data_IF_411878162204
#
_entry.id   IF_411878162204
#
_cell.length_a   1.000
_cell.length_b   1.000
_cell.length_c   1.000
_cell.angle_alpha   90.00
_cell.angle_beta   90.00
_cell.angle_gamma   90.00
#
_symmetry.space_group_name_H-M   'P 1'
#
loop_
_entity.id
_entity.type
_entity.pdbx_description
1 polymer ?
#
# COMPACT_ATOMS: atom_id res chain seq x y z
N UNK A 1 -4.22 6.74 7.51
CA UNK A 1 -5.47 7.92 7.74
C UNK A 1 -5.16 9.01 7.93
N UNK A 2 -4.74 8.88 9.61
CA UNK A 2 -4.44 10.63 10.48
C UNK A 2 -3.37 11.56 9.63
N UNK A 3 -2.17 10.73 9.46
CA UNK A 3 -1.08 11.37 8.94
C UNK A 3 -1.25 12.07 7.28
N UNK A 4 -2.21 11.49 6.51
CA UNK A 4 -2.69 12.07 5.22
C UNK A 4 -3.60 12.91 5.00
N UNK A 5 -5.01 12.71 6.34
CA UNK A 5 -5.90 14.02 6.32
C UNK A 5 -5.12 14.88 7.36
N UNK A 6 -4.41 15.20 8.28
CA UNK A 6 -3.47 16.04 8.04
C UNK A 6 -2.82 16.78 7.18
N UNK A 7 -1.60 16.19 6.00
CA UNK A 7 -1.52 16.77 5.44
C UNK A 7 -2.64 17.29 4.54
N UNK A 8 -3.35 16.84 4.07
CA UNK A 8 -4.68 17.77 3.45
C UNK A 8 -5.19 18.58 3.84
N UNK A 9 -4.88 18.51 5.04
CA UNK A 9 -5.78 19.78 5.51
C UNK A 9 -5.46 20.67 5.68
N UNK A 10 -3.75 20.81 6.17
CA UNK A 10 -3.14 21.34 6.70
C UNK A 10 -2.69 22.36 5.08
N UNK A 11 -2.13 21.60 4.37
CA UNK A 11 -2.41 22.02 2.75
C UNK A 11 -3.21 23.18 2.14
N UNK A 12 -4.59 22.53 2.43
CA UNK A 12 -5.89 23.23 1.96
C UNK A 12 -5.98 24.35 2.50
N UNK A 13 -5.44 24.35 4.06
CA UNK A 13 -6.13 25.91 5.19
C UNK A 13 -4.97 26.73 4.67
N UNK A 14 -3.10 26.60 4.40
CA UNK A 14 -2.08 27.41 4.02
C UNK A 14 -2.48 27.81 3.11
N UNK A 15 -3.12 26.79 1.89
CA UNK A 15 -2.78 27.66 0.30
C UNK A 15 -4.23 28.04 0.05
N UNK A 16 -3.95 29.12 -0.90
CA UNK A 16 -5.25 29.71 -1.21
C UNK A 16 -5.98 28.92 -2.81
N UNK A 17 -6.93 28.83 -2.87
CA UNK A 17 -7.63 28.51 -4.19
C UNK A 17 -7.38 27.14 -4.34
N UNK A 18 -6.96 26.17 -3.71
CA UNK A 18 -6.08 25.09 -4.05
C UNK A 18 -7.14 23.54 -4.34
N UNK A 19 -6.95 22.61 -4.78
CA UNK A 19 -7.80 21.35 -5.37
C UNK A 19 -6.85 20.47 -4.72
N UNK A 20 -7.45 19.71 -3.82
CA UNK A 20 -6.51 18.24 -2.76
C UNK A 20 -7.60 17.48 -3.37
N UNK A 21 -7.40 16.58 -3.65
CA UNK A 21 -7.84 15.23 -4.12
C UNK A 21 -7.49 14.27 -3.06
N UNK A 22 -8.53 13.55 -2.31
CA UNK A 22 -8.66 12.23 -1.52
C UNK A 22 -9.39 10.92 -2.12
N UNK A 23 -8.60 9.80 -2.23
CA UNK A 23 -8.98 9.40 -2.89
C UNK A 23 -9.03 7.41 -1.56
N UNK A 24 -10.23 7.03 -1.39
CA UNK A 24 -10.40 5.74 -0.89
C UNK A 24 -10.74 4.44 -1.46
N UNK A 25 -10.43 3.34 -1.27
CA UNK A 25 -11.43 2.23 -1.91
C UNK A 25 -12.50 2.31 -2.49
N UNK A 26 -13.47 2.95 -1.58
CA UNK A 26 -14.79 3.14 -1.74
C UNK A 26 -15.43 4.51 -1.07
N UNK A 27 -16.95 4.65 -1.95
CA UNK A 27 -17.15 5.93 -1.63
C UNK A 27 -17.90 5.79 0.16
N UNK A 28 -17.82 4.48 0.67
CA UNK A 28 -18.14 4.43 2.02
C UNK A 28 -16.91 4.88 3.17
N UNK A 29 -15.81 4.25 3.03
CA UNK A 29 -14.49 4.60 3.37
C UNK A 29 -14.42 5.89 3.25
N UNK A 30 -14.48 7.10 2.42
CA UNK A 30 -14.49 8.13 2.07
C UNK A 30 -15.26 8.57 3.14
N UNK A 31 -16.04 8.58 3.05
CA UNK A 31 -17.29 9.33 4.28
C UNK A 31 -17.38 8.30 5.81
N UNK A 32 -16.87 7.51 6.13
CA UNK A 32 -16.90 7.14 7.37
C UNK A 32 -15.83 7.03 8.09
N UNK A 33 -14.51 7.04 6.90
CA UNK A 33 -13.03 7.27 7.19
C UNK A 33 -12.04 8.37 7.05
N UNK A 34 -12.08 8.74 5.69
CA UNK A 34 -11.14 10.01 5.23
C UNK A 34 -11.78 11.49 5.85
N UNK A 35 -13.14 11.28 5.93
CA UNK A 35 -14.12 12.59 6.24
C UNK A 35 -14.76 12.78 7.46
N UNK A 36 -15.31 11.84 7.72
CA UNK A 36 -16.41 11.63 9.02
C UNK A 36 -15.46 10.78 9.70
N UNK A 37 -14.89 10.17 10.04
CA UNK A 37 -14.03 9.32 11.16
C UNK A 37 -13.23 9.94 11.94
N UNK A 38 -12.82 9.42 13.35
CA UNK A 38 -12.01 10.13 13.89
C UNK A 38 -11.09 10.53 13.90
N UNK A 39 -9.95 10.10 13.23
CA UNK A 39 -9.09 10.66 12.10
C UNK A 39 -9.19 11.07 10.78
N UNK A 40 -10.60 11.53 10.13
CA UNK A 40 -11.07 12.46 9.15
C UNK A 40 -10.69 13.46 9.29
N UNK A 41 -11.05 14.06 8.18
CA UNK A 41 -10.18 15.60 7.67
C UNK A 41 -11.64 16.43 8.34
N UNK A 42 -13.19 16.07 8.87
CA UNK A 42 -14.18 16.87 9.44
C UNK A 42 -13.66 17.30 10.98
N UNK A 43 -12.86 16.47 11.56
CA UNK A 43 -12.49 16.39 12.85
C UNK A 43 -11.03 16.93 12.77
N UNK A 44 -10.55 17.46 12.02
CA UNK A 44 -8.93 17.96 11.83
C UNK A 44 -9.07 19.59 11.37
N UNK A 45 -9.83 19.67 10.37
CA UNK A 45 -10.25 20.69 9.99
C UNK A 45 -10.73 21.83 11.04
N UNK A 46 -10.00 22.99 11.05
CA UNK A 46 -10.81 23.77 12.65
C UNK A 46 -12.13 23.92 11.61
N UNK A 47 -13.07 24.54 12.31
CA UNK A 47 -14.64 24.71 11.61
C UNK A 47 -14.52 26.47 11.19
N UNK A 48 -13.47 27.28 11.90
CA UNK A 48 -13.41 28.53 11.40
C UNK A 48 -12.92 28.88 9.54
N UNK A 49 -12.71 27.49 9.77
CA UNK A 49 -11.61 27.10 8.14
C UNK A 49 -12.52 26.78 6.98
N UNK A 50 -13.63 25.94 7.67
CA UNK A 50 -15.24 25.71 6.81
C UNK A 50 -15.39 27.03 6.62
N UNK A 51 -15.96 27.26 4.65
CA UNK A 51 -16.70 27.91 4.19
C UNK A 51 -17.84 28.38 5.09
N UNK A 52 -18.51 29.59 5.34
CA UNK A 52 -19.07 29.77 6.26
C UNK A 52 -20.01 30.87 5.28
N UNK A 53 -21.28 30.43 4.87
CA UNK A 53 -22.20 30.72 3.35
C UNK A 53 -23.38 30.38 4.04
N UNK A 54 -24.32 31.21 3.67
CA UNK A 54 -25.99 30.41 3.58
C UNK A 54 -26.47 30.05 2.42
N UNK A 55 -25.60 30.26 1.48
CA UNK A 55 -26.02 29.56 0.08
C UNK A 55 -25.35 28.08 0.05
N UNK A 56 -24.32 28.34 0.65
CA UNK A 56 -22.89 26.62 0.21
C UNK A 56 -22.69 26.38 1.34
N UNK A 57 -22.97 25.25 1.65
CA UNK A 57 -22.50 24.76 2.73
C UNK A 57 -21.14 24.15 2.63
N UNK A 58 -20.21 24.24 4.06
CA UNK A 58 -18.98 23.99 4.41
C UNK A 58 -18.06 22.90 3.90
N UNK A 59 -19.30 21.30 3.81
CA UNK A 59 -19.06 20.03 3.72
C UNK A 59 -20.15 19.76 3.09
N UNK A 60 -20.11 19.36 1.47
CA UNK A 60 -21.42 18.61 0.59
C UNK A 60 -20.93 17.21 0.63
N UNK A 61 -21.69 16.90 1.52
CA UNK A 61 -21.49 14.99 1.57
C UNK A 61 -22.07 14.51 0.68
N UNK A 62 -23.02 15.15 -0.19
CA UNK A 62 -23.44 14.40 -1.92
C UNK A 62 -22.55 13.89 -2.52
N UNK A 63 -21.53 14.94 -2.65
CA UNK A 63 -20.34 15.04 -3.51
C UNK A 63 -18.90 15.01 -2.96
N UNK A 64 -19.31 14.38 -1.78
CA UNK A 64 -17.50 14.60 -0.61
C UNK A 64 -16.98 15.79 -1.03
N UNK A 65 -17.70 16.99 -0.50
CA UNK A 65 -16.35 18.15 -1.07
C UNK A 65 -16.46 18.98 0.33
N UNK A 66 -15.52 19.33 0.97
CA UNK A 66 -15.36 20.44 1.90
C UNK A 66 -14.75 21.70 0.80
N UNK A 67 -14.97 22.74 1.77
CA UNK A 67 -14.76 24.49 1.07
C UNK A 67 -14.27 25.13 2.28
N UNK A 68 -13.12 25.38 2.05
CA UNK A 68 -12.70 26.34 3.04
C UNK A 68 -12.57 28.13 2.52
N UNK A 69 -13.20 28.56 3.92
CA UNK A 69 -12.98 30.15 3.45
C UNK A 69 -12.27 31.00 2.14
N UNK A 70 -11.01 30.01 2.41
CA UNK A 70 -9.69 30.67 1.64
C UNK A 70 -9.72 30.40 -0.24
N UNK A 71 -10.84 30.02 -0.29
CA UNK A 71 -11.59 29.50 -1.70
C UNK A 71 -10.95 28.04 -2.22
N UNK A 72 -10.26 27.47 -1.16
CA UNK A 72 -9.63 26.15 -1.53
C UNK A 72 -10.62 24.92 -1.60
N UNK A 73 -10.10 23.65 -2.09
CA UNK A 73 -11.49 22.70 -2.08
C UNK A 73 -10.90 21.23 -1.57
N UNK A 74 -11.25 20.40 -1.00
CA UNK A 74 -11.23 18.97 -0.84
C UNK A 74 -11.93 18.00 -1.09
N UNK A 75 -12.10 17.43 -2.46
CA UNK A 75 -12.61 16.48 -2.82
C UNK A 75 -12.51 14.96 -2.95
N UNK A 76 -13.60 14.36 -2.40
CA UNK A 76 -13.48 13.03 -2.23
C UNK A 76 -13.71 11.77 -3.37
N UNK A 77 -13.00 11.06 -3.96
CA UNK A 77 -13.15 9.93 -4.67
C UNK A 77 -13.06 8.63 -4.54
N UNK A 78 -13.54 7.73 -5.56
CA UNK A 78 -13.78 6.53 -5.08
C UNK A 78 -12.54 5.54 -5.86
N UNK A 79 -11.73 4.63 -5.50
CA UNK A 79 -10.59 4.56 -6.17
C UNK A 79 -12.16 3.29 -7.36
N UNK A 80 -13.00 2.47 -6.80
CA UNK A 80 -13.87 1.77 -7.74
C UNK A 80 -14.40 2.86 -8.92
N UNK A 81 -13.88 4.28 -9.03
CA UNK A 81 -14.85 4.60 -9.92
C UNK A 81 -13.64 5.67 -10.45
N UNK A 82 -12.58 4.46 -11.71
CA UNK A 82 -11.06 5.53 -12.15
C UNK A 82 -11.38 6.50 -12.87
N UNK A 83 -12.63 6.30 -13.49
CA UNK A 83 -13.48 7.16 -14.57
C UNK A 83 -13.61 9.00 -14.42
N UNK A 84 -13.75 9.06 -12.52
CA UNK A 84 -14.24 10.08 -11.78
C UNK A 84 -13.06 10.67 -11.65
N UNK A 85 -11.91 10.09 -11.65
CA UNK A 85 -10.64 10.69 -11.68
C UNK A 85 -9.79 11.84 -12.67
N UNK A 86 -10.78 11.46 -14.04
CA UNK A 86 -10.04 11.75 -15.55
C UNK A 86 -10.97 13.20 -15.87
N UNK A 87 -9.74 14.15 -16.02
CA UNK A 87 -10.24 15.43 -16.37
C UNK A 87 -10.11 16.52 -14.76
N UNK A 88 -10.10 16.38 -13.50
CA UNK A 88 -10.03 16.96 -12.59
C UNK A 88 -8.34 17.05 -12.28
N UNK A 89 -7.93 18.32 -12.16
CA UNK A 89 -6.84 18.78 -12.02
C UNK A 89 -6.78 19.35 -10.28
N UNK A 90 -5.37 18.94 -9.32
CA UNK A 90 -4.82 18.48 -8.47
C UNK A 90 -3.75 19.27 -8.14
N UNK A 91 -3.47 19.99 -7.13
CA UNK A 91 -2.11 20.74 -6.53
C UNK A 91 -1.48 19.33 -5.33
N UNK A 92 -2.60 18.97 -4.52
CA UNK A 92 -2.04 17.90 -3.83
C UNK A 92 -3.02 16.51 -3.67
N UNK A 93 -2.86 15.59 -3.42
CA UNK A 93 -3.31 14.46 -3.23
C UNK A 93 -3.48 13.13 -1.98
N UNK A 94 -4.43 12.77 -1.50
CA UNK A 94 -3.93 11.80 -0.46
C UNK A 94 -5.00 10.79 -0.99
N UNK A 95 -4.27 9.62 -1.18
CA UNK A 95 -4.46 8.32 -1.53
C UNK A 95 -4.89 7.43 0.19
N UNK A 96 -5.85 7.19 0.52
CA UNK A 96 -5.92 5.79 1.35
C UNK A 96 -6.03 4.85 1.17
N UNK A 97 -5.30 3.97 1.83
CA UNK A 97 -5.59 2.32 1.72
C UNK A 97 -5.25 1.73 0.25
N UNK A 98 -4.41 2.10 -0.50
CA UNK A 98 -4.13 2.18 -1.63
C UNK A 98 -3.66 0.43 -1.81
N UNK A 99 -3.26 -0.11 -0.97
CA UNK A 99 -3.37 -1.10 -1.29
C UNK A 99 -4.32 -2.45 -1.32
N UNK A 100 -5.80 -1.84 -0.78
CA UNK A 100 -7.02 -2.54 -0.86
C UNK A 100 -7.61 -1.96 -2.20
N UNK A 101 -7.03 -0.90 -3.11
CA UNK A 101 -7.35 -0.77 -4.57
C UNK A 101 -8.02 -1.55 -5.21
N UNK A 102 -9.08 -1.93 -5.50
CA UNK A 102 -9.53 -3.14 -6.41
C UNK A 102 -8.69 -2.49 -7.91
N UNK A 103 -9.39 -1.42 -8.17
CA UNK A 103 -8.67 -0.58 -9.36
C UNK A 103 -7.30 0.20 -9.72
N UNK A 104 -6.79 -0.10 -9.64
CA UNK A 104 -5.49 -0.04 -9.54
C UNK A 104 -4.74 1.56 -10.36
N UNK A 105 -5.58 1.34 -11.70
CA UNK A 105 -5.63 2.36 -12.70
C UNK A 105 -6.32 3.48 -11.84
N UNK A 106 -6.68 4.06 -11.17
CA UNK A 106 -7.46 4.69 -10.40
C UNK A 106 -6.19 5.78 -10.13
N UNK A 107 -5.18 5.17 -9.34
CA UNK A 107 -3.97 5.57 -9.51
C UNK A 107 -2.97 6.95 -10.48
N UNK A 108 -3.01 6.05 -11.71
CA UNK A 108 -2.69 6.28 -13.16
C UNK A 108 -3.53 7.89 -13.50
N UNK A 109 -5.01 7.70 -13.55
CA UNK A 109 -5.59 8.55 -13.86
C UNK A 109 -5.79 9.88 -12.78
N UNK A 110 -5.79 9.30 -11.60
CA UNK A 110 -5.10 10.44 -10.29
C UNK A 110 -3.80 11.31 -10.60
N UNK A 111 -2.34 10.96 -10.85
CA UNK A 111 -1.60 11.20 -11.07
C UNK A 111 -1.51 11.76 -12.95
N UNK A 112 -2.13 11.61 -13.53
CA UNK A 112 -2.62 12.88 -14.78
C UNK A 112 -3.27 14.02 -14.18
N UNK A 113 -3.87 14.00 -13.33
CA UNK A 113 -4.48 15.19 -12.77
C UNK A 113 -3.82 15.41 -11.59
N UNK A 114 -2.87 15.11 -11.20
CA UNK A 114 -1.61 15.75 -10.14
C UNK A 114 -0.36 16.73 -10.66
N UNK A 115 -1.00 17.74 -11.21
CA UNK A 115 -0.19 18.99 -12.05
C UNK A 115 -0.16 20.18 -11.83
N UNK A 116 -1.07 20.82 -10.82
CA UNK A 116 -1.27 22.34 -10.78
C UNK A 116 -0.62 22.64 -9.58
N UNK A 117 0.29 23.89 -9.16
CA UNK A 117 1.20 24.60 -8.52
C UNK A 117 2.49 24.02 -9.10
N UNK A 118 3.46 24.79 -8.13
CA UNK A 118 4.78 23.88 -8.84
C UNK A 118 5.52 22.85 -8.12
N UNK A 119 4.75 22.40 -7.10
CA UNK A 119 5.10 21.28 -6.47
C UNK A 119 3.90 20.20 -5.72
N UNK A 120 3.37 19.54 -7.13
CA UNK A 120 2.25 19.07 -6.87
C UNK A 120 2.80 17.79 -5.97
N UNK A 121 2.81 17.09 -5.09
CA UNK A 121 2.76 15.82 -3.81
C UNK A 121 1.42 14.87 -3.84
N UNK A 122 1.99 13.80 -4.12
CA UNK A 122 0.88 12.51 -3.26
C UNK A 122 1.38 11.86 -1.86
N UNK A 123 0.35 11.88 -1.26
CA UNK A 123 0.67 11.38 0.17
C UNK A 123 -0.23 9.83 -0.01
N UNK A 124 0.60 8.74 0.53
CA UNK A 124 -0.27 7.38 0.36
C UNK A 124 0.22 6.90 1.71
N UNK A 125 -1.58 6.42 2.13
CA UNK A 125 -0.96 5.93 3.48
C UNK A 125 -1.82 4.77 3.05
N UNK A 126 -1.19 3.67 3.73
CA UNK A 126 -1.56 2.07 3.85
C UNK A 126 -1.23 1.06 4.41
N UNK A 127 -1.71 0.08 5.20
CA UNK A 127 -1.12 -1.35 5.37
C UNK A 127 -0.42 -1.79 3.99
N UNK A 128 0.81 -2.05 4.18
CA UNK A 128 1.36 -2.65 3.24
C UNK A 128 0.88 -4.19 3.26
N UNK A 129 0.79 -4.22 1.69
CA UNK A 129 0.44 -6.18 0.90
C UNK A 129 0.89 -5.85 -0.18
N UNK A 130 1.87 -7.00 -0.49
CA UNK A 130 2.89 -7.32 -1.56
C UNK A 130 2.06 -6.91 -2.79
N UNK A 131 0.59 -6.06 -3.29
CA UNK A 131 0.16 -5.67 -4.35
C UNK A 131 1.48 -5.10 -5.97
N UNK A 132 0.97 -5.24 -6.99
CA UNK A 132 2.12 -5.45 -7.66
C UNK A 132 2.38 -3.59 -7.90
N UNK A 133 0.79 -2.80 -7.56
CA UNK A 133 0.98 -1.23 -7.16
C UNK A 133 1.97 -0.57 -6.25
N UNK A 134 1.67 -1.29 -5.18
CA UNK A 134 2.80 -1.21 -4.18
C UNK A 134 3.86 -1.68 -4.21
N UNK A 135 4.38 -2.58 -4.82
CA UNK A 135 5.78 -3.06 -5.22
C UNK A 135 6.36 -1.58 -6.52
N UNK A 136 5.62 -1.62 -7.17
CA UNK A 136 6.13 -0.40 -7.80
C UNK A 136 6.62 0.87 -7.17
N UNK A 137 5.90 1.66 -6.57
CA UNK A 137 5.75 2.73 -5.54
C UNK A 137 6.82 2.28 -4.61
N UNK A 138 7.22 1.34 -4.12
CA UNK A 138 8.39 1.53 -3.22
C UNK A 138 9.61 1.36 -4.58
N UNK A 139 10.00 0.64 -5.69
CA UNK A 139 10.81 0.98 -6.20
C UNK A 139 11.36 2.59 -7.05
N UNK A 140 10.03 3.02 -6.82
CA UNK A 140 10.15 4.36 -7.56
C UNK A 140 11.19 5.56 -6.38
N UNK A 141 12.12 5.98 -7.69
CA UNK A 141 13.11 6.61 -7.02
C UNK A 141 12.60 8.69 -6.38
N UNK A 142 11.80 8.78 -6.84
CA UNK A 142 10.61 9.87 -6.36
C UNK A 142 9.70 9.82 -4.86
N UNK A 143 9.80 8.17 -4.36
CA UNK A 143 9.03 7.56 -3.53
C UNK A 143 9.67 8.00 -1.82
N UNK A 144 9.40 8.75 -1.12
CA UNK A 144 9.61 8.78 0.61
C UNK A 144 8.74 8.04 1.28
N UNK A 145 9.64 6.59 1.68
CA UNK A 145 9.14 5.78 2.66
C UNK A 145 9.07 5.77 4.53
N UNK A 146 7.68 6.53 4.57
CA UNK A 146 7.97 6.14 6.50
C UNK A 146 7.18 4.82 7.07
N UNK A 147 7.80 4.43 7.95
CA UNK A 147 7.16 3.30 8.24
C UNK A 147 7.15 3.45 9.83
N UNK A 148 5.88 3.41 10.71
CA UNK A 148 5.23 3.06 11.72
C UNK A 148 4.66 1.73 12.38
N UNK A 149 5.31 1.13 13.56
CA UNK A 149 4.13 0.03 13.93
C UNK A 149 3.13 -0.07 14.55
N UNK A 150 2.29 -0.24 15.39
CA UNK A 150 1.30 -0.30 15.93
C UNK A 150 1.72 0.03 17.41
N UNK A 151 2.89 0.15 17.93
CA UNK A 151 3.43 0.02 19.24
C UNK A 151 4.08 1.35 19.28
N UNK A 152 4.41 1.61 18.34
CA UNK A 152 4.71 3.02 18.50
C UNK A 152 3.81 4.16 18.62
N UNK A 153 2.79 3.95 18.56
CA UNK A 153 1.61 4.54 19.17
C UNK A 153 0.19 4.06 20.41
N UNK A 154 1.71 3.42 20.85
CA UNK A 154 0.96 2.55 22.41
C UNK A 154 0.42 3.56 23.36
N UNK A 155 0.63 4.70 23.28
CA UNK A 155 0.26 6.25 24.26
C UNK A 155 -0.97 6.14 24.04
N UNK A 156 -1.48 6.14 22.55
CA UNK A 156 -2.84 6.63 22.49
C UNK A 156 -3.82 5.03 22.04
N UNK A 157 -3.18 3.99 22.39
CA UNK A 157 -4.25 2.61 22.51
C UNK A 157 -4.33 2.47 23.77
N UNK A 158 -5.42 1.87 24.31
CA UNK A 158 -6.26 0.88 25.46
C UNK A 158 -5.25 0.22 25.57
N UNK A 159 -4.84 -0.43 27.24
CA UNK A 159 -3.56 -1.57 27.42
C UNK A 159 -4.40 -2.89 27.20
N UNK A 160 -5.99 -3.04 27.38
CA UNK A 160 -6.43 -3.40 27.01
C UNK A 160 -6.05 -4.13 25.80
N UNK A 161 -6.72 -3.39 24.73
CA UNK A 161 -6.89 -3.83 23.22
C UNK A 161 -4.93 -3.82 22.69
N UNK A 162 -4.01 -3.51 23.42
CA UNK A 162 -2.71 -3.37 22.93
C UNK A 162 -2.24 -5.44 23.49
N UNK A 163 -2.62 -6.20 24.77
CA UNK A 163 -2.47 -6.94 25.13
C UNK A 163 -3.32 -8.18 24.54
N UNK A 164 -4.45 -7.97 24.10
CA UNK A 164 -5.19 -8.64 23.23
C UNK A 164 -4.49 -8.79 21.48
N UNK A 165 -4.21 -7.83 21.26
CA UNK A 165 -3.53 -7.87 19.97
C UNK A 165 -1.98 -8.29 20.05
N UNK A 166 -1.45 -8.16 21.20
CA UNK A 166 -0.12 -9.19 21.34
C UNK A 166 -0.34 -10.39 21.71
N UNK A 167 -1.30 -11.14 22.55
CA UNK A 167 -1.89 -12.00 22.16
C UNK A 167 -2.26 -13.01 21.66
N UNK A 168 -3.03 -12.35 20.32
CA UNK A 168 -3.63 -13.22 19.76
C UNK A 168 -3.28 -13.02 18.04
N UNK A 169 -2.12 -12.20 17.56
CA UNK A 169 -1.28 -11.98 16.39
C UNK A 169 0.15 -11.79 16.42
N UNK A 170 0.97 -11.27 17.91
CA UNK A 170 2.43 -11.35 17.68
C UNK A 170 2.85 -12.92 17.38
N UNK A 171 3.93 -13.06 16.52
CA UNK A 171 4.05 -13.89 15.74
C UNK A 171 3.87 -14.31 14.48
N UNK A 172 2.22 -13.99 14.38
CA UNK A 172 1.45 -14.58 13.31
C UNK A 172 1.77 -13.61 11.81
N UNK A 173 1.57 -14.42 10.49
CA UNK A 173 1.93 -13.43 9.57
C UNK A 173 0.92 -12.15 9.39
N UNK A 174 -0.30 -12.40 10.10
CA UNK A 174 -0.77 -11.20 9.92
C UNK A 174 -0.26 -10.16 11.07
N UNK A 175 0.16 -10.87 12.10
CA UNK A 175 0.27 -9.77 13.36
C UNK A 175 1.78 -8.97 12.58
N UNK A 176 3.02 -9.39 12.05
CA UNK A 176 3.91 -8.95 11.35
C UNK A 176 3.09 -8.41 9.94
N UNK A 177 2.22 -8.13 9.36
CA UNK A 177 1.75 -7.18 8.44
C UNK A 177 0.74 -5.92 9.41
N UNK A 178 0.08 -6.05 10.35
CA UNK A 178 -0.63 -5.39 10.61
C UNK A 178 -0.42 -4.57 11.79
N UNK A 179 0.82 -5.21 12.73
CA UNK A 179 1.03 -4.68 13.92
C UNK A 179 2.32 -4.19 13.49
N UNK A 180 3.25 -4.88 13.06
CA UNK A 180 4.35 -4.04 12.54
C UNK A 180 5.24 -3.47 10.99
N UNK A 181 3.89 -3.59 10.19
CA UNK A 181 4.20 -2.68 8.86
C UNK A 181 4.45 -3.28 7.93
N UNK A 182 5.20 -4.81 8.21
CA UNK A 182 5.93 -5.67 6.96
C UNK A 182 5.06 -5.87 5.94
N UNK A 183 5.93 -4.94 5.07
CA UNK A 183 5.50 -5.83 3.27
C UNK A 183 5.57 -7.44 3.41
N UNK A 184 4.94 -8.55 3.58
CA UNK A 184 4.84 -9.82 3.21
C UNK A 184 4.31 -10.43 2.69
N UNK A 185 5.88 -11.22 1.31
CA UNK A 185 5.71 -11.85 0.04
C UNK A 185 5.29 -13.16 0.44
N UNK A 186 4.39 -13.71 1.45
CA UNK A 186 3.62 -14.97 1.14
C UNK A 186 2.83 -15.26 1.24
N UNK A 187 2.06 -16.05 0.54
CA UNK A 187 0.60 -16.18 0.05
C UNK A 187 0.44 -16.86 2.07
N UNK A 188 -0.39 -16.85 2.39
CA UNK A 188 -1.23 -17.74 3.37
C UNK A 188 -2.11 -18.97 2.69
N UNK A 189 -1.52 -20.35 2.92
CA UNK A 189 -1.61 -21.46 2.78
C UNK A 189 -0.33 -21.74 1.44
N UNK A 190 0.75 -21.19 1.40
CA UNK A 190 1.68 -21.75 1.03
C UNK A 190 2.61 -22.48 1.35
N UNK A 191 2.80 -23.67 0.27
CA UNK A 191 3.63 -24.95 0.93
C UNK A 191 4.99 -24.21 1.48
N UNK A 192 5.48 -23.48 0.74
CA UNK A 192 6.90 -23.01 1.41
C UNK A 192 6.71 -21.79 1.71
N UNK A 193 7.35 -21.28 3.09
CA UNK A 193 7.26 -19.71 3.42
C UNK A 193 8.57 -19.67 3.67
N UNK A 194 8.65 -17.94 3.54
CA UNK A 194 9.83 -17.43 3.39
C UNK A 194 11.17 -17.68 5.07
N UNK A 195 10.35 -17.66 5.82
CA UNK A 195 10.89 -17.77 7.12
C UNK A 195 11.26 -19.65 6.93
N UNK A 196 11.07 -20.41 6.39
CA UNK A 196 11.12 -21.60 6.01
C UNK A 196 12.80 -21.29 5.65
N UNK A 197 12.65 -20.97 4.55
CA UNK A 197 13.82 -21.13 3.15
C UNK A 197 14.86 -20.09 3.78
N UNK A 198 14.73 -18.87 4.39
CA UNK A 198 15.89 -18.45 5.34
C UNK A 198 16.45 -19.34 6.45
N UNK A 199 15.53 -19.92 7.54
CA UNK A 199 16.20 -21.17 8.72
C UNK A 199 16.99 -22.17 7.78
N UNK A 200 16.47 -22.72 6.29
CA UNK A 200 17.16 -23.89 5.57
C UNK A 200 18.31 -23.38 4.94
N UNK A 201 18.78 -22.12 4.97
CA UNK A 201 19.86 -21.56 4.03
C UNK A 201 21.03 -22.15 4.69
N UNK A 202 22.30 -22.68 3.81
CA UNK A 202 23.44 -23.37 3.98
C UNK A 202 24.18 -22.23 4.54
N UNK A 203 25.33 -22.36 5.37
CA UNK A 203 26.39 -20.74 4.90
C UNK A 203 27.07 -21.21 3.81
N UNK A 204 27.71 -20.32 3.58
CA UNK A 204 28.48 -20.13 2.04
C UNK A 204 29.86 -21.28 1.80
N UNK A 205 30.48 -21.63 3.30
CA UNK A 205 31.45 -22.60 3.19
C UNK A 205 31.81 -23.59 4.03
N UNK A 206 29.75 -24.09 3.67
CA UNK A 206 30.15 -25.10 4.04
C UNK A 206 29.85 -26.72 2.86
N UNK A 207 30.82 -27.59 2.71
CA UNK A 207 31.06 -28.28 2.07
C UNK A 207 30.44 -29.80 1.86
N UNK A 208 29.67 -29.48 0.99
CA UNK A 208 28.45 -30.72 0.95
C UNK A 208 28.71 -32.14 -0.40
N UNK A 209 29.48 -33.17 0.22
CA UNK A 209 29.56 -34.55 -0.56
C UNK A 209 28.34 -34.32 -1.27
N UNK A 210 28.13 -33.72 -2.83
CA UNK A 210 27.01 -34.41 -3.40
C UNK A 210 27.27 -36.10 -3.88
N UNK A 211 26.22 -36.40 -4.06
CA UNK A 211 25.66 -37.92 -4.86
C UNK A 211 25.39 -37.80 -6.27
N UNK A 212 24.65 -36.88 -6.30
CA UNK A 212 23.61 -36.77 -7.59
C UNK A 212 23.39 -35.54 -7.82
N UNK A 213 23.13 -34.56 -9.00
CA UNK A 213 22.84 -33.38 -9.49
C UNK A 213 21.86 -33.68 -10.34
N UNK A 214 20.71 -33.17 -10.14
CA UNK A 214 19.49 -33.00 -11.00
C UNK A 214 19.08 -31.78 -11.15
N UNK A 215 18.77 -31.67 -12.23
CA UNK A 215 17.70 -30.33 -13.04
C UNK A 215 16.52 -30.73 -13.06
N UNK A 216 15.26 -29.91 -12.64
CA UNK A 216 14.37 -29.97 -12.81
C UNK A 216 13.68 -28.77 -13.27
N UNK A 217 12.69 -29.10 -14.12
CA UNK A 217 11.94 -28.35 -15.24
C UNK A 217 10.79 -28.15 -15.48
N UNK A 218 9.96 -27.09 -14.83
CA UNK A 218 8.93 -26.84 -14.65
C UNK A 218 8.37 -25.91 -16.22
N UNK A 219 7.84 -26.21 -17.28
CA UNK A 219 7.90 -25.52 -18.40
C UNK A 219 6.60 -25.08 -18.43
N UNK A 220 6.40 -23.36 -18.73
CA UNK A 220 5.50 -22.52 -19.25
C UNK A 220 4.83 -22.95 -20.11
N UNK A 221 3.57 -23.35 -20.19
CA UNK A 221 2.55 -23.37 -21.47
C UNK A 221 2.86 -22.50 -22.53
N UNK A 222 3.00 -20.95 -21.74
CA UNK A 222 2.41 -20.07 -22.93
C UNK A 222 3.86 -19.15 -23.23
N UNK A 223 4.50 -18.85 -24.31
CA UNK A 223 5.59 -17.75 -24.53
C UNK A 223 5.04 -16.05 -24.12
N UNK A 224 3.53 -15.56 -24.15
CA UNK A 224 3.55 -14.35 -23.97
C UNK A 224 4.35 -13.32 -23.10
N UNK A 225 3.87 -12.46 -23.44
CA UNK A 225 4.54 -10.93 -22.18
C UNK A 225 4.35 -10.85 -20.98
N UNK A 226 3.24 -12.05 -20.83
CA UNK A 226 2.23 -12.35 -19.78
C UNK A 226 2.09 -13.56 -19.33
N UNK A 227 2.76 -14.43 -20.05
CA UNK A 227 3.37 -15.69 -19.83
C UNK A 227 3.86 -15.63 -18.16
N UNK A 228 3.41 -17.13 -17.65
CA UNK A 228 4.12 -17.62 -16.64
C UNK A 228 5.80 -18.23 -16.93
N UNK A 229 6.01 -17.90 -15.63
CA UNK A 229 8.14 -18.32 -15.69
C UNK A 229 8.23 -19.64 -16.04
N UNK A 230 8.90 -20.36 -16.95
CA UNK A 230 9.56 -22.07 -16.77
C UNK A 230 10.44 -22.16 -15.09
N UNK A 231 9.93 -22.33 -14.54
CA UNK A 231 11.20 -22.63 -13.51
C UNK A 231 12.21 -23.59 -13.52
N UNK A 232 13.24 -23.46 -13.27
CA UNK A 232 14.25 -24.30 -13.75
C UNK A 232 15.31 -24.20 -12.23
N UNK A 233 15.13 -25.71 -11.42
CA UNK A 233 16.25 -25.73 -10.47
C UNK A 233 17.16 -26.79 -10.42
N UNK A 234 18.42 -26.51 -10.00
CA UNK A 234 19.53 -27.31 -10.04
C UNK A 234 19.49 -27.48 -8.06
N UNK A 235 19.53 -28.91 -8.72
CA UNK A 235 19.30 -29.74 -7.11
C UNK A 235 20.38 -30.94 -6.81
N UNK A 236 20.92 -30.44 -5.74
CA UNK A 236 22.17 -31.11 -5.17
C UNK A 236 21.56 -32.46 -4.43
N UNK A 237 21.96 -33.59 -4.16
CA UNK A 237 21.80 -34.35 -3.21
C UNK A 237 22.90 -35.36 -2.67
N UNK A 238 22.52 -35.22 -1.44
CA UNK A 238 23.55 -35.80 -0.50
C UNK A 238 23.42 -37.47 -0.47
N UNK A 239 24.26 -38.08 0.27
CA UNK A 239 24.35 -39.43 0.68
C UNK A 239 23.15 -40.47 1.61
N UNK A 240 22.90 -38.81 2.85
CA UNK A 240 21.94 -38.67 3.74
C UNK A 240 20.52 -38.72 3.20
N UNK A 241 20.67 -38.67 1.81
CA UNK A 241 19.38 -38.13 0.81
C UNK A 241 18.35 -36.72 1.40
N UNK A 242 18.99 -35.71 1.72
CA UNK A 242 19.15 -34.66 2.07
C UNK A 242 18.98 -33.45 0.38
N UNK A 243 18.31 -32.86 0.50
CA UNK A 243 17.75 -32.44 -1.03
C UNK A 243 18.76 -30.46 -0.88
N UNK A 244 19.64 -30.03 -1.57
CA UNK A 244 20.25 -28.90 -1.57
C UNK A 244 19.75 -28.08 -3.23
N UNK A 245 19.10 -27.09 -3.20
CA UNK A 245 18.65 -26.35 -4.25
C UNK A 245 20.34 -25.66 -4.43
N UNK A 246 20.86 -25.58 -5.53
CA UNK A 246 22.34 -24.97 -5.54
C UNK A 246 22.37 -23.99 -6.51
N UNK A 247 21.17 -24.05 -7.20
CA UNK A 247 20.73 -22.82 -8.43
C UNK A 247 19.41 -22.58 -8.73
N UNK A 248 18.77 -21.27 -8.91
CA UNK A 248 18.22 -21.16 -9.41
C UNK A 248 18.09 -20.13 -10.81
N UNK A 249 17.96 -20.88 -11.83
CA UNK A 249 17.94 -20.53 -13.07
C UNK A 249 16.20 -20.50 -13.76
N UNK A 250 15.48 -20.26 -13.16
CA UNK A 250 13.96 -19.78 -13.32
C UNK A 250 14.00 -18.39 -14.09
N UNK A 251 12.72 -18.41 -15.15
CA UNK A 251 13.18 -17.14 -16.02
C UNK A 251 12.32 -17.38 -17.51
N UNK A 252 11.78 -15.84 -17.83
CA UNK A 252 11.20 -16.09 -18.94
C UNK A 252 12.18 -16.27 -20.24
N UNK A 253 12.16 -18.14 -20.38
CA UNK A 253 13.10 -18.31 -21.89
C UNK A 253 12.46 -18.27 -23.32
N UNK A 254 13.16 -17.86 -24.18
CA UNK A 254 12.60 -17.84 -25.60
C UNK A 254 12.93 -19.38 -25.90
N UNK A 255 11.68 -19.97 -26.48
CA UNK A 255 12.26 -21.02 -27.24
C UNK A 255 12.33 -20.54 -28.86
#
# INVERSE_FOLDING_TARGET
TRTGAQDAAIYACTHEKVQVAVVAPTHGDLRRVCFGGPSGLLNIIPKECLLQSKDQAGYASTVNEIRLWNGSKITGYAAQEPERLRGPQFHRAWCDEIAAWRYPEAFDQLMFGLRLGDDPKCVITTTPRPTKLVKSLLEREDTTITRGNTFENEDNLAESALKMLRERYEGTTLGRQELYAELIESHEGALWQMGMIDRSRMPQDHDQELTQIIIAVDPAVTSNKNSDETGILVVGKDYQNHFYILEDLSGRHSV
#
